data_IF_685944270433
#
_entry.id   IF_685944270433
#
_cell.length_a   1.000
_cell.length_b   1.000
_cell.length_c   1.000
_cell.angle_alpha   90.00
_cell.angle_beta   90.00
_cell.angle_gamma   90.00
#
_symmetry.space_group_name_H-M   'P 1'
#
loop_
_entity.id
_entity.type
_entity.pdbx_description
1 polymer ?
#
# COMPACT_ATOMS: atom_id res chain seq x y z
N UNK A 1 -17.66 3.81 18.54
CA UNK A 1 -15.96 3.67 18.63
C UNK A 1 -15.89 2.37 17.97
N UNK A 2 -15.41 1.38 16.70
CA UNK A 2 -15.55 0.87 16.48
C UNK A 2 -13.65 0.02 16.95
N UNK A 3 -13.84 -0.75 17.61
CA UNK A 3 -12.69 -1.69 18.64
C UNK A 3 -12.26 -2.06 17.35
N UNK A 4 -11.00 -2.02 16.68
CA UNK A 4 -10.40 -2.77 16.00
C UNK A 4 -9.83 -3.65 16.49
N UNK A 5 -10.10 -5.12 16.64
CA UNK A 5 -9.80 -6.44 17.48
C UNK A 5 -8.21 -6.61 17.03
N UNK A 6 -7.49 -6.98 17.64
CA UNK A 6 -6.44 -7.47 17.40
C UNK A 6 -5.93 -8.32 16.65
N UNK A 7 -7.02 -9.01 15.81
CA UNK A 7 -6.68 -9.95 14.86
C UNK A 7 -7.02 -8.93 13.08
N UNK A 8 -7.67 -7.44 13.70
CA UNK A 8 -7.92 -6.83 12.11
C UNK A 8 -6.63 -6.34 12.08
N UNK A 9 -5.71 -5.62 13.22
CA UNK A 9 -4.67 -4.53 13.62
C UNK A 9 -3.45 -6.14 13.19
N UNK A 10 -3.55 -7.35 12.96
CA UNK A 10 -2.53 -8.04 12.55
C UNK A 10 -2.67 -8.47 11.70
N UNK A 11 -3.89 -8.26 10.70
CA UNK A 11 -4.06 -8.52 9.16
C UNK A 11 -3.88 -7.11 8.68
N UNK A 12 -4.05 -5.91 9.04
CA UNK A 12 -3.48 -5.13 8.24
C UNK A 12 -2.55 -4.88 8.35
N UNK A 13 -1.64 -5.25 9.46
CA UNK A 13 0.22 -5.37 9.83
C UNK A 13 0.82 -6.28 8.60
N UNK A 14 0.17 -7.99 8.43
CA UNK A 14 0.68 -8.03 7.63
C UNK A 14 0.80 -8.19 6.04
N UNK A 15 -0.68 -7.44 6.00
CA UNK A 15 -0.68 -6.89 4.52
C UNK A 15 -0.11 -5.27 4.30
N UNK A 16 0.08 -4.78 5.08
CA UNK A 16 1.26 -4.00 4.96
C UNK A 16 2.32 -4.32 4.72
N UNK A 17 3.17 -5.15 5.36
CA UNK A 17 4.69 -5.58 5.22
C UNK A 17 4.60 -6.69 4.13
N UNK A 18 3.66 -7.47 3.74
CA UNK A 18 3.64 -7.81 2.20
C UNK A 18 3.54 -7.02 0.52
N UNK A 19 3.00 -5.84 0.62
CA UNK A 19 2.84 -4.58 -0.17
C UNK A 19 4.11 -4.20 -0.30
N UNK A 20 4.57 -3.84 1.09
CA UNK A 20 6.53 -3.25 1.48
C UNK A 20 7.47 -4.02 1.17
N UNK A 21 7.17 -5.54 1.30
CA UNK A 21 7.81 -6.07 0.40
C UNK A 21 8.14 -6.35 -0.85
N UNK A 22 6.91 -6.51 -1.93
CA UNK A 22 6.70 -6.48 -3.09
C UNK A 22 7.18 -4.87 -3.66
N UNK A 23 7.35 -4.09 -3.03
CA UNK A 23 7.42 -2.84 -3.75
C UNK A 23 8.29 -1.81 -2.51
N UNK A 24 9.52 -2.09 -2.41
CA UNK A 24 10.74 -2.05 -1.14
C UNK A 24 11.00 -0.02 -1.15
N UNK A 25 11.10 -0.17 -2.63
CA UNK A 25 11.41 1.74 -2.51
C UNK A 25 9.97 2.34 -2.91
N UNK A 26 8.62 2.02 -1.94
CA UNK A 26 7.47 2.92 -1.81
C UNK A 26 7.14 2.88 -0.14
N UNK A 27 7.23 3.61 0.08
CA UNK A 27 6.67 3.71 1.80
C UNK A 27 5.18 3.35 1.47
N UNK A 28 4.39 2.30 2.54
CA UNK A 28 3.26 2.05 2.41
C UNK A 28 2.74 2.11 3.84
N UNK A 29 1.51 3.08 3.83
CA UNK A 29 0.53 4.15 5.19
C UNK A 29 -0.76 3.41 4.94
N UNK A 30 -1.43 3.39 6.71
CA UNK A 30 -2.97 3.32 6.34
C UNK A 30 -3.52 4.42 6.92
N UNK A 31 -4.36 4.94 6.46
CA UNK A 31 -4.99 5.99 6.80
C UNK A 31 -6.12 6.02 7.55
N UNK A 32 -6.54 6.48 8.63
CA UNK A 32 -7.46 6.76 9.50
C UNK A 32 -8.76 5.87 9.27
N UNK A 33 -9.26 6.55 7.91
CA UNK A 33 -10.38 5.93 6.92
C UNK A 33 -10.39 4.83 6.53
N UNK A 34 -8.92 3.95 6.95
CA UNK A 34 -8.88 2.30 6.39
C UNK A 34 -8.67 2.35 4.88
N UNK A 35 -8.44 3.47 4.37
CA UNK A 35 -7.52 3.50 3.24
C UNK A 35 -6.38 3.78 2.48
N UNK A 36 -5.72 3.16 1.87
CA UNK A 36 -4.40 2.82 1.99
C UNK A 36 -3.54 4.04 0.98
N UNK A 37 -1.81 4.64 1.45
CA UNK A 37 -1.36 5.67 0.63
C UNK A 37 0.13 4.67 0.34
N UNK A 38 0.93 5.00 -0.44
CA UNK A 38 1.94 5.15 -1.14
C UNK A 38 2.66 6.11 -1.67
N UNK A 39 4.08 6.26 -0.78
CA UNK A 39 4.83 7.17 -1.29
C UNK A 39 6.22 6.25 -1.89
N UNK A 40 6.35 7.34 -3.07
CA UNK A 40 7.99 7.21 -3.57
C UNK A 40 8.47 8.46 -4.13
N UNK A 41 9.77 8.72 -3.60
CA UNK A 41 10.47 9.67 -4.02
C UNK A 41 10.86 9.68 -5.58
N UNK A 42 10.26 10.68 -6.18
CA UNK A 42 10.75 10.91 -7.27
C UNK A 42 9.26 10.23 -8.72
N UNK A 43 8.70 9.54 -7.85
CA UNK A 43 7.48 9.03 -9.06
C UNK A 43 6.17 10.02 -8.15
N UNK A 44 6.27 10.57 -6.72
CA UNK A 44 4.99 10.97 -6.30
C UNK A 44 4.18 10.15 -5.13
N UNK A 45 3.10 10.46 -5.04
CA UNK A 45 2.10 9.95 -3.86
C UNK A 45 1.15 9.12 -4.61
N UNK A 46 0.02 8.10 -3.58
CA UNK A 46 -1.03 7.76 -4.58
C UNK A 46 -1.72 8.26 -2.70
N UNK A 47 -2.94 8.61 -2.79
CA UNK A 47 -3.80 8.45 -1.42
C UNK A 47 -4.87 8.15 -1.58
N UNK A 48 -5.90 7.38 -0.51
CA UNK A 48 -6.95 7.54 -0.58
C UNK A 48 -7.67 5.95 -1.23
N UNK A 49 -6.81 5.05 -1.21
CA UNK A 49 -7.34 3.94 -2.04
C UNK A 49 -7.66 2.94 -1.63
N UNK A 50 -8.11 1.13 -1.67
CA UNK A 50 -8.27 0.54 -1.25
C UNK A 50 -6.69 -0.36 -1.34
N UNK A 51 -6.60 -1.25 -0.55
CA UNK A 51 -5.36 -2.23 -0.62
C UNK A 51 -5.45 -2.63 -2.09
N UNK A 52 -6.18 -3.11 -2.86
CA UNK A 52 -5.75 -4.25 -4.12
C UNK A 52 -5.65 -2.67 -5.25
N UNK A 53 -6.51 -2.01 -4.59
CA UNK A 53 -6.17 -0.86 -5.80
C UNK A 53 -5.15 -0.22 -5.73
N UNK A 54 -4.70 0.24 -4.55
CA UNK A 54 -3.06 0.38 -4.35
C UNK A 54 -1.82 -0.38 -5.19
N UNK A 55 -1.78 -1.95 -4.77
CA UNK A 55 -1.57 -2.59 -5.39
C UNK A 55 -1.22 -3.14 -7.01
N UNK A 56 -2.53 -2.63 -7.77
CA UNK A 56 -2.94 -2.33 -9.17
C UNK A 56 -1.94 -1.62 -9.96
N UNK A 57 -2.47 -0.12 -8.96
CA UNK A 57 -1.48 1.02 -9.38
C UNK A 57 0.24 0.61 -9.37
N UNK A 58 0.77 0.08 -8.13
CA UNK A 58 2.31 -0.13 -7.88
C UNK A 58 2.66 -1.01 -8.67
N UNK A 59 1.93 -2.29 -9.41
CA UNK A 59 2.40 -2.95 -10.49
C UNK A 59 2.36 -2.47 -11.63
N UNK A 60 1.05 -1.78 -11.78
CA UNK A 60 1.38 -1.01 -13.30
C UNK A 60 2.80 0.04 -13.14
N UNK A 61 3.04 0.82 -12.25
CA UNK A 61 3.90 1.57 -11.57
C UNK A 61 5.56 0.93 -12.35
N UNK A 62 5.65 -0.50 -11.70
CA UNK A 62 6.83 -1.03 -11.84
C UNK A 62 6.88 -2.04 -12.82
N UNK A 63 5.84 -2.51 -13.62
CA UNK A 63 5.66 -3.32 -14.10
C UNK A 63 5.79 -2.91 -15.94
N UNK A 64 5.25 -1.10 -15.61
CA UNK A 64 5.41 -0.38 -17.06
C UNK A 64 6.79 -0.16 -17.00
N UNK A 65 7.96 -0.79 -16.62
CA UNK A 65 9.04 -0.14 -16.50
C UNK A 65 10.06 -1.53 -16.82
N UNK A 66 9.52 -2.99 -17.16
CA UNK A 66 10.03 -4.00 -17.85
C UNK A 66 10.43 -3.74 -19.39
N UNK A 67 10.39 -2.66 -19.89
CA UNK A 67 11.02 -2.65 -21.12
C UNK A 67 12.36 -1.93 -21.47
N UNK A 68 13.16 -2.62 -21.13
CA UNK A 68 14.18 -2.53 -21.28
C UNK A 68 16.00 -3.57 -21.36
#
# INVERSE_FOLDING_TARGET
>A
MSEVTSEEAALIKRRKIAIQTEFPDWRISRETSGRWSATQPGWGALYGQSASELLRRLRNYTGAGDVR
#
